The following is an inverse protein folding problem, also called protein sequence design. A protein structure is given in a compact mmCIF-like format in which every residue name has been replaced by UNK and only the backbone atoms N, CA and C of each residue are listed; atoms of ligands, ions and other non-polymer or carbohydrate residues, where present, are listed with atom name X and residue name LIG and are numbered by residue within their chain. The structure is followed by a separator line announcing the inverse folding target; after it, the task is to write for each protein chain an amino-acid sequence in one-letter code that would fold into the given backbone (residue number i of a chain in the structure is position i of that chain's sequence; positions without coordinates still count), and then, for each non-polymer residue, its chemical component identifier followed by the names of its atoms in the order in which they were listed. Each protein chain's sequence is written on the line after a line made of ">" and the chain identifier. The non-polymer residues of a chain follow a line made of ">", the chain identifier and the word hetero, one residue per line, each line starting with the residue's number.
data_IF_184113812827
#
_entry.id   IF_184113812827
#
_cell.length_a   1.000
_cell.length_b   1.000
_cell.length_c   1.000
_cell.angle_alpha   90.00
_cell.angle_beta   90.00
_cell.angle_gamma   90.00
#
_symmetry.space_group_name_H-M   'P 1'
#
loop_
_entity.id
_entity.type
_entity.pdbx_description
1 polymer ?
#
# COMPACT_ATOMS: atom_id res chain seq x y z
N UNK A 1 6.69 0.01 -0.25
CA UNK A 1 7.78 -0.77 -1.19
C UNK A 1 9.22 -0.84 -1.41
N UNK A 2 9.96 -1.50 -1.18
CA UNK A 2 11.68 -0.92 -1.52
C UNK A 2 11.70 -0.87 -3.21
N UNK A 3 12.72 -0.29 -3.29
CA UNK A 3 12.97 0.00 -4.68
C UNK A 3 13.27 -0.95 -6.00
N UNK A 4 13.84 -2.63 -5.18
CA UNK A 4 13.82 -3.39 -5.79
C UNK A 4 13.02 -4.11 -6.77
N UNK A 5 11.69 -3.67 -5.17
CA UNK A 5 10.76 -4.41 -6.35
C UNK A 5 9.77 -3.06 -7.34
N UNK A 6 10.34 -2.26 -7.20
CA UNK A 6 10.15 -1.57 -8.54
C UNK A 6 11.02 -1.11 -9.85
N UNK A 7 12.06 -1.76 -9.44
CA UNK A 7 12.99 -2.07 -10.88
C UNK A 7 12.21 -2.61 -12.25
N UNK A 8 11.20 -3.49 -12.16
CA UNK A 8 10.58 -3.73 -13.90
C UNK A 8 9.27 -2.43 -13.50
N UNK A 9 9.09 -1.45 -13.19
CA UNK A 9 8.31 -0.90 -13.46
C UNK A 9 8.43 0.08 -14.94
N UNK A 10 7.87 0.85 -15.59
CA UNK A 10 7.45 1.48 -16.86
C UNK A 10 8.30 2.91 -16.31
N UNK A 11 8.93 3.39 -16.87
CA UNK A 11 9.55 4.69 -16.15
C UNK A 11 9.70 4.67 -14.94
N UNK A 12 10.65 3.79 -14.61
CA UNK A 12 10.96 3.14 -12.85
C UNK A 12 12.16 4.28 -12.69
N UNK A 13 13.00 5.05 -13.59
CA UNK A 13 13.71 6.30 -13.24
C UNK A 13 13.10 7.03 -12.67
N UNK A 14 11.89 8.00 -13.19
CA UNK A 14 11.55 9.09 -12.64
C UNK A 14 10.38 8.38 -11.14
N UNK A 15 10.94 7.56 -10.89
CA UNK A 15 10.21 6.81 -9.50
C UNK A 15 10.99 7.92 -8.37
N UNK A 16 10.69 8.08 -7.19
CA UNK A 16 11.51 8.21 -6.35
C UNK A 16 11.78 7.31 -5.70
N UNK A 17 12.81 7.17 -4.71
CA UNK A 17 14.17 6.53 -4.15
C UNK A 17 13.30 6.21 -2.62
N UNK A 18 13.01 5.14 -2.42
CA UNK A 18 12.15 4.67 -1.29
C UNK A 18 12.36 5.40 -0.32
N UNK A 19 13.58 6.05 0.14
CA UNK A 19 13.36 7.18 1.81
C UNK A 19 12.55 7.99 0.98
N UNK A 20 12.77 8.94 0.00
CA UNK A 20 11.92 9.93 -0.07
C UNK A 20 10.30 9.70 -0.24
N UNK A 21 9.58 8.62 -0.65
CA UNK A 21 8.56 7.83 -0.59
C UNK A 21 8.05 7.82 0.61
N UNK A 22 8.72 7.47 1.48
CA UNK A 22 8.16 6.96 3.05
C UNK A 22 8.34 7.76 3.41
N UNK A 23 9.02 9.13 3.56
CA UNK A 23 8.94 10.78 4.47
C UNK A 23 7.89 11.17 3.93
N UNK A 24 7.40 11.30 2.45
CA UNK A 24 6.56 11.82 1.62
C UNK A 24 5.33 11.01 2.59
N UNK A 25 4.72 9.98 2.34
CA UNK A 25 3.91 9.35 3.21
C UNK A 25 3.81 9.38 4.48
N UNK A 26 4.50 9.37 5.37
CA UNK A 26 4.81 9.89 6.52
C UNK A 26 3.85 11.52 7.25
N UNK A 27 4.66 12.33 6.45
CA UNK A 27 4.15 13.53 6.38
C UNK A 27 3.09 13.59 5.79
N UNK A 28 2.45 13.29 4.93
CA UNK A 28 1.07 13.51 4.58
C UNK A 28 0.25 13.27 6.15
N UNK A 29 0.34 11.91 6.32
CA UNK A 29 -0.17 11.20 7.96
C UNK A 29 -0.05 12.50 9.41
N UNK A 30 1.00 12.84 8.96
CA UNK A 30 1.19 13.99 10.35
C UNK A 30 0.82 15.52 9.61
N UNK A 31 0.69 15.75 8.68
CA UNK A 31 -0.35 16.70 7.98
C UNK A 31 -1.58 16.81 8.37
N UNK A 32 -1.99 15.87 7.95
CA UNK A 32 -3.56 15.54 8.43
C UNK A 32 -4.16 15.33 9.78
N UNK A 33 -3.06 14.33 10.49
CA UNK A 33 -3.45 14.38 12.16
C UNK A 33 -1.92 14.62 12.81
N UNK A 34 -1.43 15.88 13.48
CA UNK A 34 -0.39 15.62 14.02
C UNK A 34 -0.07 15.17 14.85
N UNK A 35 -0.72 14.44 15.73
CA UNK A 35 -0.70 13.75 17.21
C UNK A 35 -1.53 12.00 16.74
N UNK A 36 -0.86 11.99 15.39
CA UNK A 36 -0.95 9.97 14.62
C UNK A 36 0.49 10.06 15.09
N UNK A 37 0.67 8.34 15.93
CA UNK A 37 2.04 7.91 15.22
C UNK A 37 1.98 6.95 14.32
N UNK A 38 3.28 7.50 13.86
CA UNK A 38 3.29 6.81 12.23
C UNK A 38 4.52 5.92 12.57
N UNK A 39 4.37 4.59 12.52
CA UNK A 39 5.41 3.47 12.16
C UNK A 39 5.64 3.29 10.40
N UNK A 40 6.50 3.32 9.93
CA UNK A 40 6.72 2.62 8.55
C UNK A 40 7.46 1.40 8.78
N UNK A 41 7.42 0.77 7.68
CA UNK A 41 8.10 -0.40 7.02
C UNK A 41 8.07 -0.72 5.59
N UNK A 42 9.18 -0.88 5.34
CA UNK A 42 9.25 -1.57 4.02
C UNK A 42 9.08 -2.82 3.42
N UNK A 43 8.64 -3.20 2.84
CA UNK A 43 7.87 -4.15 2.04
C UNK A 43 9.44 -4.36 1.09
N UNK A 44 10.40 -5.43 1.15
CA UNK A 44 11.43 -5.51 0.84
C UNK A 44 11.76 -6.64 -0.16
N UNK A 45 11.00 -7.96 -0.09
CA UNK A 45 10.46 -9.46 -0.34
C UNK A 45 9.61 -9.93 -0.22
N UNK A 46 9.10 -9.78 -1.68
CA UNK A 46 7.54 -10.53 -2.15
C UNK A 46 7.64 -11.97 -1.17
N UNK A 47 8.20 -12.70 -1.12
CA UNK A 47 8.46 -13.58 -0.59
C UNK A 47 8.28 -13.69 1.26
N UNK A 48 8.91 -12.59 1.62
CA UNK A 48 8.72 -12.44 2.87
C UNK A 48 7.54 -11.86 3.97
N UNK A 49 6.75 -12.89 4.56
CA UNK A 49 5.62 -11.84 5.21
C UNK A 49 5.56 -10.49 5.64
N UNK A 50 4.77 -9.47 5.35
CA UNK A 50 4.43 -8.33 5.45
C UNK A 50 4.33 -7.87 7.21
N UNK A 51 4.78 -6.74 7.35
CA UNK A 51 4.61 -6.82 9.24
C UNK A 51 2.87 -7.24 9.86
N UNK A 52 2.38 -6.86 8.74
CA UNK A 52 0.70 -6.74 8.99
C UNK A 52 0.46 -8.10 9.35
N UNK A 53 1.40 -9.01 8.56
CA UNK A 53 1.38 -10.48 8.71
C UNK A 53 1.46 -11.13 9.90
N UNK A 54 2.50 -10.40 10.73
CA UNK A 54 3.04 -10.83 11.84
C UNK A 54 2.82 -10.28 13.34
N UNK A 55 2.18 -9.34 13.52
CA UNK A 55 2.16 -8.41 14.63
C UNK A 55 0.87 -8.50 14.98
N UNK A 56 0.58 -9.46 16.23
CA UNK A 56 -0.75 -9.56 16.48
C UNK A 56 -1.67 -8.40 17.01
N UNK A 57 -1.03 -7.34 17.40
CA UNK A 57 -1.49 -5.79 17.96
C UNK A 57 -2.68 -5.03 16.83
N UNK A 58 -2.34 -5.34 15.76
CA UNK A 58 -3.04 -4.81 14.42
C UNK A 58 -4.34 -5.45 14.45
N UNK A 59 -5.20 -4.75 14.68
CA UNK A 59 -7.30 -5.07 14.53
C UNK A 59 -7.31 -4.85 13.29
N UNK A 60 -6.71 -4.10 12.28
CA UNK A 60 -7.40 -3.55 11.36
C UNK A 60 -6.20 -2.93 10.03
N UNK A 61 -6.67 -3.20 8.81
CA UNK A 61 -6.23 -2.87 7.46
C UNK A 61 -6.95 -1.90 7.15
N UNK A 62 -6.62 -0.85 6.55
CA UNK A 62 -6.83 0.42 5.56
C UNK A 62 -6.88 -0.06 4.29
N UNK A 63 -7.19 -0.18 3.29
CA UNK A 63 -7.28 -0.74 2.09
C UNK A 63 -7.95 -0.03 0.93
N UNK A 64 -7.28 -0.24 -0.04
CA UNK A 64 -8.46 -0.02 -1.83
C UNK A 64 -9.08 -0.95 -2.17
N UNK A 65 -9.74 -1.42 -2.70
CA UNK A 65 -10.42 -1.93 -3.87
C UNK A 65 -9.73 -3.03 -3.99
N UNK A 66 -8.41 -2.63 -5.14
CA UNK A 66 -7.28 -2.72 -5.63
C UNK A 66 -6.17 -3.80 -4.59
N UNK A 67 -6.41 -3.54 -3.70
CA UNK A 67 -5.33 -4.60 -2.36
C UNK A 67 -6.28 -5.49 -1.21
N UNK A 68 -7.32 -5.41 -1.96
CA UNK A 68 -8.28 -6.76 -1.07
C UNK A 68 -7.71 -8.07 -1.29
N UNK A 69 -7.37 -8.45 -2.53
CA UNK A 69 -6.99 -9.88 -2.64
C UNK A 69 -4.96 -9.62 -1.63
N UNK A 70 -4.81 -8.60 -1.32
CA UNK A 70 -3.55 -8.38 -0.70
C UNK A 70 -3.95 -9.12 0.89
N UNK A 71 -5.19 -7.83 1.21
CA UNK A 71 -5.34 -8.34 2.37
C UNK A 71 -6.15 -9.47 3.07
N UNK A 72 -6.64 -10.10 2.37
CA UNK A 72 -6.98 -12.10 2.28
C UNK A 72 -5.83 -12.74 2.35
N UNK A 73 -4.68 -12.66 1.84
CA UNK A 73 -3.80 -13.06 1.96
C UNK A 73 -3.30 -13.03 3.29
N UNK A 74 -2.85 -11.55 3.55
CA UNK A 74 -2.87 -10.98 4.50
C UNK A 74 -3.38 -11.87 6.24
N UNK A 75 -4.43 -11.99 5.92
CA UNK A 75 -5.67 -12.50 7.04
C UNK A 75 -5.55 -14.15 6.77
N UNK A 76 -5.36 -15.13 6.16
CA UNK A 76 -4.75 -16.49 6.11
C UNK A 76 -3.73 -16.49 6.58
N UNK A 77 -2.53 -15.81 6.09
CA UNK A 77 -0.83 -15.54 6.93
C UNK A 77 -1.29 -15.49 8.47
N UNK A 78 -1.77 -14.98 8.95
CA UNK A 78 -1.95 -14.47 10.36
C UNK A 78 -3.08 -15.62 11.28
N UNK A 79 -3.78 -16.06 10.20
CA UNK A 79 -4.41 -17.26 10.37
C UNK A 79 -3.48 -18.52 10.67
N UNK A 80 -2.76 -19.13 9.77
CA UNK A 80 -1.49 -19.89 9.76
C UNK A 80 -0.12 -19.53 10.61
N UNK A 81 -0.13 -18.62 10.97
CA UNK A 81 0.58 -18.19 12.07
C UNK A 81 0.39 -18.09 13.58
N UNK A 82 -1.34 -18.89 14.00
CA UNK A 82 -1.84 -18.54 14.85
C UNK A 82 -2.15 -17.16 15.82
N UNK A 83 -1.89 -16.11 14.40
CA UNK A 83 -1.83 -14.50 15.48
C UNK A 83 -3.48 -14.40 15.09
N UNK A 84 -4.58 -15.48 14.12
CA UNK A 84 -5.70 -14.37 13.95
C UNK A 84 -6.84 -15.63 14.57
N UNK A 85 -8.04 -15.25 15.48
CA UNK A 85 -8.57 -16.68 16.29
C UNK A 85 -9.89 -16.05 15.12
N UNK A 86 -10.53 -17.22 15.40
CA UNK A 86 -12.17 -16.73 15.12
C UNK A 86 -12.55 -15.97 15.45
N UNK A 87 -12.71 -15.86 17.05
CA UNK A 87 -13.37 -14.69 17.80
C UNK A 87 -12.74 -13.07 17.42
N UNK A 88 -11.67 -12.82 16.97
CA UNK A 88 -10.47 -11.78 16.61
C UNK A 88 -10.08 -11.51 15.35
N UNK A 89 -11.04 -11.39 14.41
CA UNK A 89 -10.56 -11.08 12.78
C UNK A 89 -10.32 -10.25 12.60
N UNK A 90 -9.36 -10.01 11.76
CA UNK A 90 -8.37 -8.45 11.41
C UNK A 90 -9.62 -7.74 10.02
N UNK A 91 -10.59 -7.14 10.63
CA UNK A 91 -10.90 -5.98 9.55
C UNK A 91 -10.19 -5.57 8.55
N UNK A 92 -11.07 -5.32 7.58
CA UNK A 92 -11.07 -4.53 6.41
C UNK A 92 -11.91 -3.27 6.76
N UNK A 93 -10.72 -2.34 6.27
CA UNK A 93 -11.81 -0.74 6.13
C UNK A 93 -11.09 -0.50 4.57
N UNK A 94 -12.40 -0.79 3.76
CA UNK A 94 -12.11 0.03 2.42
C UNK A 94 -12.43 1.69 2.19
N UNK A 95 -11.25 1.80 1.24
CA UNK A 95 -11.57 3.15 0.82
C UNK A 95 -11.45 3.21 -0.64
N UNK A 96 -12.11 4.62 -0.69
CA UNK A 96 -12.19 4.85 -2.20
C UNK A 96 -10.91 5.23 -2.73
N UNK A 97 -10.90 5.02 -4.14
CA UNK A 97 -9.76 5.54 -5.45
C UNK A 97 -10.17 6.82 -5.63
N UNK A 98 -9.14 7.96 -5.77
CA UNK A 98 -9.01 9.09 -5.98
C UNK A 98 -9.19 9.31 -7.59
N UNK A 99 -10.19 9.81 -8.32
CA UNK A 99 -10.26 10.52 -9.38
C UNK A 99 -10.82 9.14 -10.65
N UNK A 100 -11.33 7.88 -9.67
CA UNK A 100 -12.23 7.16 -10.18
C UNK A 100 -14.19 7.39 -10.22
N UNK A 101 -13.96 6.82 -11.25
CA UNK A 101 -15.79 7.15 -11.57
C UNK A 101 -16.59 6.06 -11.41
N UNK A 102 -16.13 4.80 -11.19
CA UNK A 102 -16.84 4.00 -10.41
C UNK A 102 -15.52 3.31 -9.81
N UNK A 103 -15.47 2.30 -8.74
CA UNK A 103 -15.01 1.75 -7.53
C UNK A 103 -14.68 0.40 -8.13
N UNK A 104 -14.61 -0.39 -9.33
CA UNK A 104 -14.25 -1.53 -9.63
C UNK A 104 -12.84 -1.53 -9.78
N UNK A 105 -12.61 -2.47 -9.92
CA UNK A 105 -10.81 -2.38 -9.64
C UNK A 105 -10.34 -2.28 -10.41
N UNK A 106 -10.76 -2.47 -11.68
CA UNK A 106 -9.90 -2.24 -13.20
C UNK A 106 -10.81 -0.81 -13.80
N UNK A 107 -11.43 -0.19 -13.13
CA UNK A 107 -12.07 0.93 -13.53
C UNK A 107 -10.81 1.99 -13.65
N UNK A 108 -11.45 2.85 -14.87
CA UNK A 108 -9.90 4.12 -15.19
C UNK A 108 -10.01 4.93 -13.73
N UNK A 109 -8.91 5.21 -12.80
CA UNK A 109 -8.81 5.55 -11.89
C UNK A 109 -7.34 6.88 -12.37
N UNK A 110 -7.01 8.23 -11.39
CA UNK A 110 -5.70 8.63 -10.99
C UNK A 110 -4.77 7.51 -10.48
N UNK A 111 -3.54 7.20 -11.76
CA UNK A 111 -2.51 6.33 -11.07
C UNK A 111 -1.33 6.93 -11.53
N UNK A 112 -0.12 6.21 -10.95
CA UNK A 112 0.71 6.65 -10.95
C UNK A 112 1.72 6.25 -12.00
N UNK A 113 1.10 5.38 -12.87
CA UNK A 113 1.44 4.78 -14.02
C UNK A 113 1.14 5.78 -15.08
N UNK A 114 0.05 6.72 -14.70
CA UNK A 114 -1.17 7.51 -16.08
C UNK A 114 0.08 8.56 -15.70
N UNK A 115 0.22 9.30 -14.61
CA UNK A 115 0.82 10.26 -13.92
C UNK A 115 2.76 10.26 -14.77
N UNK A 116 3.29 9.35 -14.49
CA UNK A 116 4.68 8.96 -15.00
C UNK A 116 4.59 9.16 -16.54
N UNK A 117 3.65 8.78 -17.39
CA UNK A 117 3.74 8.05 -18.24
C UNK A 117 2.92 9.88 -18.83
N UNK A 118 2.58 10.94 -18.32
CA UNK A 118 2.48 11.76 -19.01
C UNK A 118 3.97 12.85 -18.91
N UNK A 119 4.44 12.75 -17.45
CA UNK A 119 5.10 13.35 -17.18
C UNK A 119 6.56 13.36 -17.93
N UNK A 120 6.88 11.66 -18.50
CA UNK A 120 7.50 11.19 -19.51
C UNK A 120 7.19 11.62 -20.86
N UNK A 121 5.60 11.76 -21.44
CA UNK A 121 5.69 12.71 -22.84
C UNK A 121 5.91 14.05 -22.76
N UNK A 122 5.66 14.58 -21.66
CA UNK A 122 6.14 16.15 -21.53
C UNK A 122 7.67 16.54 -21.44
N UNK A 123 8.25 15.73 -21.89
CA UNK A 123 10.11 15.68 -21.96
C UNK A 123 10.28 15.89 -23.44
N UNK A 124 9.35 16.71 -23.93
CA UNK A 124 9.78 17.09 -25.18
C UNK A 124 9.57 18.26 -25.74
#
# INVERSE_FOLDING_TARGET
>A
TGDKLLAAKKNADIIWPFERREAAAADYLRAVRPALEVETSALLDPKAPPKAATMASISALIISRETLAGARKLADMRSAHGIAKDTDPLAFILVDLVGALEQAADAPKLSSSALRAGEAGDAS
#
